data_IF_246752506643
#
_entry.id   IF_246752506643
#
_cell.length_a   1.000
_cell.length_b   1.000
_cell.length_c   1.000
_cell.angle_alpha   90.00
_cell.angle_beta   90.00
_cell.angle_gamma   90.00
#
_symmetry.space_group_name_H-M   'P 1'
#
loop_
_entity.id
_entity.type
_entity.pdbx_description
1 polymer ?
#
# COMPACT_ATOMS: atom_id res chain seq x y z
N UNK A 1 -6.88 20.18 -12.53
CA UNK A 1 -5.30 20.55 -12.73
C UNK A 1 -4.87 21.03 -11.48
N UNK A 2 -5.12 21.70 -10.64
CA UNK A 2 -5.13 22.21 -9.44
C UNK A 2 -4.72 20.88 -7.76
N UNK A 3 -5.93 20.04 -8.28
CA UNK A 3 -6.18 19.19 -6.60
C UNK A 3 -4.95 18.49 -7.12
N UNK A 4 -4.47 17.73 -8.31
CA UNK A 4 -3.56 16.44 -8.42
C UNK A 4 -2.33 16.94 -8.18
N UNK A 5 -1.80 18.22 -8.54
CA UNK A 5 -0.45 18.35 -7.76
C UNK A 5 0.14 19.30 -6.61
N UNK A 6 -1.30 19.03 -5.85
CA UNK A 6 -1.35 18.99 -4.03
C UNK A 6 -1.30 17.54 -4.02
N UNK A 7 -1.82 16.71 -4.30
CA UNK A 7 -1.94 15.71 -3.69
C UNK A 7 -0.56 14.63 -4.00
N UNK A 8 0.13 15.11 -5.32
CA UNK A 8 0.95 14.54 -5.51
C UNK A 8 2.67 15.17 -4.59
N UNK A 9 2.06 16.27 -4.17
CA UNK A 9 3.11 16.41 -3.24
C UNK A 9 3.10 15.60 -1.79
N UNK A 10 2.36 14.90 -1.66
CA UNK A 10 2.04 13.35 -0.64
C UNK A 10 2.82 12.38 -1.16
N UNK A 11 2.91 12.07 -2.37
CA UNK A 11 3.26 10.69 -3.31
C UNK A 11 4.06 11.03 -3.56
N UNK A 12 5.43 10.90 -2.94
CA UNK A 12 7.31 11.31 -3.62
C UNK A 12 7.39 10.23 -4.65
N UNK A 13 6.83 9.10 -4.54
CA UNK A 13 7.20 7.75 -4.79
C UNK A 13 6.10 7.38 -6.09
N UNK A 14 5.06 8.67 -6.34
CA UNK A 14 4.15 8.33 -7.21
C UNK A 14 4.27 7.51 -8.49
N UNK A 15 5.59 7.99 -9.40
CA UNK A 15 6.11 7.20 -10.50
C UNK A 15 6.52 6.61 -10.73
N UNK A 16 7.21 5.62 -9.44
CA UNK A 16 8.34 4.96 -9.37
C UNK A 16 6.86 3.76 -9.36
N UNK A 17 5.78 3.67 -8.38
CA UNK A 17 4.75 2.99 -8.13
C UNK A 17 4.25 3.00 -9.55
N UNK A 18 3.33 3.68 -10.13
CA UNK A 18 2.91 3.31 -11.65
C UNK A 18 3.70 3.04 -12.44
N UNK A 19 4.97 3.45 -12.50
CA UNK A 19 6.16 2.38 -13.77
C UNK A 19 6.51 1.58 -13.33
N UNK A 20 6.23 0.74 -12.13
CA UNK A 20 6.69 -0.54 -11.39
C UNK A 20 6.41 -2.14 -12.40
N UNK A 21 7.66 -2.21 -12.10
CA UNK A 21 7.86 -3.47 -13.99
C UNK A 21 7.34 -4.87 -12.85
N UNK A 22 6.87 -5.42 -13.67
CA UNK A 22 5.70 -6.93 -12.57
C UNK A 22 5.64 -7.88 -14.13
N UNK A 23 5.40 -8.96 -13.83
CA UNK A 23 5.04 -10.33 -14.36
C UNK A 23 3.90 -9.99 -14.77
N UNK A 24 3.44 -10.85 -16.13
CA UNK A 24 2.24 -10.45 -16.29
C UNK A 24 0.85 -11.28 -16.11
N UNK A 25 1.54 -12.57 -15.07
CA UNK A 25 0.39 -13.25 -13.71
C UNK A 25 0.69 -12.57 -12.41
N UNK A 26 1.16 -11.50 -12.09
CA UNK A 26 1.14 -11.01 -10.74
C UNK A 26 -0.13 -10.22 -10.63
N UNK A 27 -0.79 -10.29 -10.40
CA UNK A 27 -2.60 -9.76 -10.36
C UNK A 27 -2.44 -9.19 -8.80
N UNK A 28 -1.79 -9.45 -8.13
CA UNK A 28 -1.97 -8.97 -6.98
C UNK A 28 -0.93 -7.47 -6.99
N UNK A 29 0.60 -7.72 -7.41
CA UNK A 29 0.57 -6.07 -7.89
C UNK A 29 -0.04 -5.27 -8.87
N UNK A 30 -0.50 -5.82 -9.61
CA UNK A 30 -1.78 -5.52 -10.81
C UNK A 30 -2.63 -4.09 -10.02
N UNK A 31 -3.65 -4.98 -9.29
CA UNK A 31 -4.67 -4.73 -8.22
C UNK A 31 -3.94 -3.90 -7.49
N UNK A 32 -3.15 -4.04 -6.52
CA UNK A 32 -1.97 -2.46 -5.94
C UNK A 32 -2.18 -1.03 -6.78
N UNK A 33 -1.51 -1.63 -7.32
CA UNK A 33 -1.31 -0.28 -8.45
C UNK A 33 -2.96 0.19 -8.91
N UNK A 34 -3.72 -0.34 -9.14
CA UNK A 34 -4.22 0.17 -9.63
C UNK A 34 -5.29 0.94 -8.30
N UNK A 35 -5.45 -0.17 -7.33
CA UNK A 35 -6.02 0.54 -6.06
C UNK A 35 -5.54 1.93 -5.83
N UNK A 36 -4.32 1.93 -5.83
CA UNK A 36 -3.59 3.10 -5.29
C UNK A 36 -3.87 4.46 -6.55
N UNK A 37 -4.11 3.82 -7.27
CA UNK A 37 -4.16 4.90 -8.76
C UNK A 37 -5.30 5.81 -8.28
N UNK A 38 -5.99 4.98 -8.45
CA UNK A 38 -7.94 5.22 -8.09
C UNK A 38 -7.85 5.85 -6.77
N UNK A 39 -7.21 5.52 -5.95
CA UNK A 39 -7.23 6.39 -4.61
C UNK A 39 -6.69 7.67 -4.44
N UNK A 40 -5.66 7.83 -5.40
CA UNK A 40 -4.43 9.49 -5.75
C UNK A 40 -5.57 10.13 -6.80
N UNK A 41 -6.74 9.76 -7.60
CA UNK A 41 -7.48 10.20 -8.45
C UNK A 41 -9.17 10.85 -7.79
N UNK A 42 -8.84 9.88 -6.83
CA UNK A 42 -10.54 10.38 -5.87
C UNK A 42 -10.25 10.88 -4.99
N UNK A 43 -9.14 11.14 -3.94
CA UNK A 43 -8.99 12.03 -2.80
C UNK A 43 -9.35 13.27 -3.19
N UNK A 44 -10.11 13.38 -1.77
CA UNK A 44 -10.18 15.13 -1.58
C UNK A 44 -9.21 15.72 -0.85
N UNK A 45 -8.53 16.94 -1.94
CA UNK A 45 -7.11 17.60 -1.16
C UNK A 45 -7.62 18.74 0.29
N UNK A 46 -8.89 18.43 0.67
CA UNK A 46 -9.14 19.48 1.87
C UNK A 46 -9.29 18.68 2.92
N UNK A 47 -9.51 17.22 3.01
CA UNK A 47 -8.87 16.07 3.89
C UNK A 47 -8.12 15.63 4.27
N UNK A 48 -8.03 16.47 5.27
CA UNK A 48 -6.53 16.06 6.26
C UNK A 48 -6.10 14.53 5.86
N UNK A 49 -6.84 13.80 6.73
CA UNK A 49 -7.34 12.32 6.71
C UNK A 49 -6.68 11.52 5.39
N UNK A 50 -7.39 11.84 4.96
CA UNK A 50 -7.29 11.02 3.36
C UNK A 50 -5.49 11.20 3.24
N UNK A 51 -5.44 12.55 2.92
CA UNK A 51 -3.98 12.77 2.64
C UNK A 51 -2.95 12.08 3.84
N UNK A 52 -3.11 11.95 4.92
CA UNK A 52 -2.18 11.18 5.47
C UNK A 52 -2.39 9.79 5.47
N UNK A 53 -3.38 9.18 4.70
CA UNK A 53 -3.62 7.86 4.29
C UNK A 53 -2.55 7.51 3.39
N UNK A 54 -3.05 8.69 2.45
CA UNK A 54 -2.29 8.48 0.51
C UNK A 54 -0.75 8.56 1.01
N UNK A 55 -0.25 9.19 1.89
CA UNK A 55 1.02 9.43 2.27
C UNK A 55 1.74 8.07 2.50
N UNK A 56 1.01 7.26 3.52
CA UNK A 56 1.16 6.23 3.79
C UNK A 56 1.43 4.99 2.93
N UNK A 57 0.29 4.84 2.61
CA UNK A 57 0.15 3.99 1.60
C UNK A 57 1.18 4.20 0.37
N UNK A 58 1.66 5.39 -0.44
CA UNK A 58 2.87 5.38 -0.78
C UNK A 58 3.53 4.89 -0.23
N UNK A 59 3.60 5.53 0.81
CA UNK A 59 5.04 4.66 2.04
C UNK A 59 5.31 3.27 1.28
N UNK A 60 4.48 3.01 1.79
CA UNK A 60 3.96 1.18 1.95
C UNK A 60 4.21 0.79 0.47
N UNK A 61 3.90 0.80 -0.33
CA UNK A 61 3.51 1.02 -2.06
C UNK A 61 5.53 0.77 -2.57
N UNK A 62 6.28 1.67 -1.89
CA UNK A 62 7.48 2.41 -2.35
C UNK A 62 8.31 0.79 -1.94
N UNK A 63 7.80 0.94 -0.19
CA UNK A 63 8.52 -0.74 0.52
C UNK A 63 8.29 -2.06 -0.71
N UNK A 64 7.05 -2.36 -1.28
CA UNK A 64 7.01 -3.74 -1.89
C UNK A 64 7.43 -3.69 -2.91
N UNK A 65 7.39 -2.58 -3.92
CA UNK A 65 8.70 -2.31 -4.95
C UNK A 65 10.05 -2.61 -4.78
N UNK A 66 10.66 -1.79 -4.09
CA UNK A 66 12.07 -1.86 -3.66
C UNK A 66 12.37 -3.29 -3.10
N UNK A 67 11.64 -4.04 -2.25
CA UNK A 67 11.58 -4.93 -1.15
C UNK A 67 11.27 -6.33 -2.08
N UNK A 68 12.00 -7.44 -2.92
CA UNK A 68 11.45 -8.44 -3.33
C UNK A 68 10.95 -9.35 -2.16
N UNK A 69 11.63 -9.71 -0.79
CA UNK A 69 11.23 -10.36 0.26
C UNK A 69 9.77 -10.19 0.78
N UNK A 70 9.74 -9.11 1.13
CA UNK A 70 8.92 -8.14 1.46
C UNK A 70 7.75 -8.33 0.77
N UNK A 71 7.57 -8.07 -0.74
CA UNK A 71 6.33 -8.33 -1.17
C UNK A 71 6.24 -9.96 -1.41
N UNK A 72 7.07 -10.52 -1.45
CA UNK A 72 6.25 -12.16 -1.68
C UNK A 72 5.98 -12.63 -0.47
N UNK A 73 6.07 -12.12 0.76
CA UNK A 73 5.65 -12.08 2.30
C UNK A 73 4.33 -11.61 2.52
N UNK A 74 3.89 -10.30 1.85
CA UNK A 74 2.91 -9.82 1.31
C UNK A 74 1.71 -10.36 0.66
N UNK A 75 2.35 -10.68 -0.43
CA UNK A 75 1.27 -11.37 -1.57
C UNK A 75 0.60 -13.00 -0.57
N UNK A 76 1.77 -13.38 -0.22
CA UNK A 76 0.97 -14.90 0.56
C UNK A 76 0.50 -13.96 1.45
N UNK A 77 0.25 -13.09 1.97
CA UNK A 77 -0.69 -12.55 3.20
C UNK A 77 -1.99 -11.83 2.61
N UNK A 78 -1.79 -11.34 1.60
CA UNK A 78 -2.98 -10.86 1.01
C UNK A 78 -3.73 -11.95 0.26
N UNK A 79 -3.39 -13.23 -0.26
CA UNK A 79 -4.16 -14.24 -0.64
C UNK A 79 -5.36 -14.57 0.65
N UNK A 80 -4.85 -14.42 1.86
CA UNK A 80 -5.61 -14.38 2.80
C UNK A 80 -6.78 -13.40 3.30
N UNK A 81 -6.56 -12.36 2.87
CA UNK A 81 -7.54 -11.24 3.37
C UNK A 81 -8.87 -11.21 2.50
N UNK A 82 -9.96 -11.04 3.51
CA UNK A 82 -11.60 -11.13 3.14
C UNK A 82 -11.58 -9.57 3.30
N UNK A 83 -11.80 -9.33 1.94
CA UNK A 83 -12.40 -7.66 1.97
C UNK A 83 -13.78 -7.77 2.82
N UNK A 84 -13.98 -7.04 4.02
CA UNK A 84 -15.95 -7.13 4.11
C UNK A 84 -16.17 -5.33 3.00
N UNK A 85 -17.26 -5.87 1.98
CA UNK A 85 -18.05 -4.82 1.65
C UNK A 85 -18.24 -3.44 2.34
N UNK A 86 -18.20 -2.62 2.35
CA UNK A 86 -18.30 -1.29 2.88
C UNK A 86 -18.71 0.28 2.07
N UNK A 87 -19.87 0.69 2.81
CA UNK A 87 -20.06 2.16 1.96
C UNK A 87 -18.61 3.52 1.14
N UNK A 88 -17.51 3.16 1.80
CA UNK A 88 -16.66 3.49 1.22
C UNK A 88 -15.80 2.65 0.89
N UNK A 89 -15.39 1.74 0.38
CA UNK A 89 -14.98 0.73 -0.47
C UNK A 89 -13.39 0.68 -0.84
N UNK A 90 -13.20 2.08 -1.26
CA UNK A 90 -11.21 2.55 -1.38
C UNK A 90 -10.41 2.94 -0.48
N UNK A 91 -11.60 3.27 0.25
CA UNK A 91 -10.41 4.38 1.75
C UNK A 91 -10.73 2.91 2.53
N UNK A 92 -11.44 1.87 2.64
CA UNK A 92 -11.14 0.59 3.52
C UNK A 92 -10.41 -0.09 2.99
N UNK A 93 -10.18 -0.28 1.47
CA UNK A 93 -9.31 -1.15 1.39
C UNK A 93 -7.74 -0.57 1.07
N UNK A 94 -7.83 0.69 0.83
CA UNK A 94 -6.49 1.45 1.38
C UNK A 94 -6.12 0.95 2.81
N UNK A 95 -6.71 1.27 3.25
CA UNK A 95 -6.74 0.86 5.18
C UNK A 95 -6.45 -0.41 5.52
N UNK A 96 -7.18 -1.09 4.86
CA UNK A 96 -6.85 -2.90 4.93
C UNK A 96 -5.56 -3.46 4.49
N UNK A 97 -5.13 -2.88 3.29
CA UNK A 97 -3.28 -3.00 2.88
C UNK A 97 -2.68 -2.68 3.51
N UNK A 98 -2.79 -1.36 4.29
CA UNK A 98 -1.59 -0.76 5.41
C UNK A 98 -1.57 -1.91 6.49
N UNK A 99 -2.60 -2.02 7.18
CA UNK A 99 -2.91 -2.85 8.43
C UNK A 99 -2.23 -3.99 7.97
N UNK A 100 -2.29 -4.70 6.64
CA UNK A 100 -1.91 -6.21 6.81
C UNK A 100 -0.18 -5.75 6.64
N UNK A 101 0.62 -4.24 5.67
CA UNK A 101 1.76 -4.21 5.86
C UNK A 101 2.49 -3.98 7.31
N UNK A 102 1.44 -3.63 8.59
CA UNK A 102 1.72 -3.20 9.93
C UNK A 102 1.71 -4.05 10.91
N UNK A 103 0.69 -5.34 10.28
CA UNK A 103 0.69 -6.75 10.88
C UNK A 103 2.11 -7.48 10.48
N UNK A 104 2.44 -7.22 9.08
CA UNK A 104 3.67 -8.39 9.02
C UNK A 104 5.12 -7.63 9.54
N UNK A 105 5.32 -6.07 8.91
CA UNK A 105 6.42 -5.43 10.43
C UNK A 105 6.61 -5.60 12.14
N UNK A 106 5.23 -5.73 12.49
CA UNK A 106 5.12 -6.07 14.08
C UNK A 106 5.47 -7.59 14.01
N UNK A 107 4.99 -8.39 13.08
CA UNK A 107 5.41 -9.91 12.96
C UNK A 107 7.24 -10.40 12.73
N UNK A 108 7.33 -9.67 11.80
CA UNK A 108 8.89 -9.63 11.30
C UNK A 108 9.81 -9.36 12.72
N UNK A 109 9.36 -7.81 12.80
CA UNK A 109 10.35 -7.40 14.92
C UNK A 109 9.87 -8.20 15.42
N UNK A 110 8.68 -8.48 16.10
CA UNK A 110 9.37 -9.93 17.21
C UNK A 110 9.44 -11.26 16.74
N UNK A 111 9.85 -11.67 15.23
CA UNK A 111 10.70 -12.69 14.74
C UNK A 111 12.09 -12.11 15.10
N UNK A 112 12.68 -11.22 14.83
CA UNK A 112 14.03 -10.44 14.71
C UNK A 112 14.43 -10.88 16.39
N UNK A 113 13.61 -10.53 17.13
CA UNK A 113 13.83 -10.20 18.83
C UNK A 113 14.05 -11.88 19.57
N UNK A 114 13.09 -12.76 19.15
CA UNK A 114 13.11 -14.03 19.26
C UNK A 114 14.83 -14.72 18.48
N UNK A 115 15.39 -14.28 17.31
CA UNK A 115 16.36 -14.68 16.07
C UNK A 115 17.85 -14.21 17.57
N UNK A 116 17.77 -12.96 18.29
CA UNK A 116 18.66 -12.73 18.87
C UNK A 116 19.00 -12.89 19.73
N UNK A 117 18.32 -14.26 20.78
CA UNK A 117 18.09 -14.97 22.39
C UNK A 117 17.91 -16.89 21.87
N UNK A 118 19.18 -17.00 21.14
CA UNK A 118 19.18 -19.10 20.52
C UNK A 118 21.07 -18.66 20.32
#
# INVERSE_FOLDING_TARGET
MKKNKIILKYCPNFYKIINFDFFEDDYISERLIFIYKNFIFNVDPENKEDLEIINQFDFVLNKYIEDYYFRKAMQDSMMNIKVQKSDNTIRDIAMSIINCFDSYESGYTRNIYFARWI
#
